data_IF_452927229811
#
_entry.id   IF_452927229811
#
_cell.length_a   1.000
_cell.length_b   1.000
_cell.length_c   1.000
_cell.angle_alpha   90.00
_cell.angle_beta   90.00
_cell.angle_gamma   90.00
#
_symmetry.space_group_name_H-M   'P 1'
#
loop_
_entity.id
_entity.type
_entity.pdbx_description
1 polymer ?
#
# COMPACT_ATOMS: atom_id res chain seq x y z
N UNK A 1 18.11 -4.55 -12.45
CA UNK A 1 17.68 -5.72 -11.20
C UNK A 1 17.07 -6.79 -12.17
N UNK A 2 16.94 -7.92 -11.74
CA UNK A 2 17.42 -9.03 -12.57
C UNK A 2 15.28 -9.65 -12.33
N UNK A 3 14.36 -9.99 -13.06
CA UNK A 3 13.48 -9.96 -12.87
C UNK A 3 12.61 -11.33 -14.20
N UNK A 4 11.80 -12.36 -13.89
CA UNK A 4 11.46 -13.25 -14.40
C UNK A 4 10.17 -13.36 -14.55
N UNK A 5 9.71 -13.43 -15.83
CA UNK A 5 8.24 -13.76 -16.47
C UNK A 5 7.22 -14.92 -15.84
N UNK A 6 6.81 -14.47 -15.53
CA UNK A 6 5.51 -16.21 -14.18
C UNK A 6 4.09 -16.20 -15.01
N UNK A 7 3.87 -17.14 -15.01
CA UNK A 7 2.46 -17.28 -15.65
C UNK A 7 1.51 -18.03 -14.45
N UNK A 8 0.89 -17.24 -13.21
CA UNK A 8 0.45 -18.14 -12.40
C UNK A 8 -1.31 -18.51 -12.78
N UNK A 9 -1.69 -19.68 -12.64
CA UNK A 9 -2.74 -20.02 -13.62
C UNK A 9 -3.72 -19.64 -12.42
N UNK A 10 -5.26 -19.56 -13.06
CA UNK A 10 -6.67 -18.91 -12.78
C UNK A 10 -6.21 -17.34 -12.23
N UNK A 11 -5.16 -16.13 -12.55
CA UNK A 11 -5.56 -15.13 -12.39
C UNK A 11 -6.35 -14.36 -12.97
N UNK A 12 -6.94 -14.65 -14.34
CA UNK A 12 -7.55 -14.09 -15.02
C UNK A 12 -9.84 -13.99 -14.32
N UNK A 13 -9.80 -14.78 -13.58
CA UNK A 13 -11.30 -14.36 -12.97
C UNK A 13 -11.20 -13.51 -12.00
N UNK A 14 -10.40 -12.80 -11.59
CA UNK A 14 -9.71 -11.46 -10.79
C UNK A 14 -9.64 -10.61 -11.85
N UNK A 15 -8.85 -10.43 -12.48
CA UNK A 15 -8.66 -9.78 -13.38
C UNK A 15 -10.04 -9.27 -14.25
N UNK A 16 -10.42 -10.27 -14.42
CA UNK A 16 -11.76 -10.08 -15.06
C UNK A 16 -13.28 -9.40 -14.04
N UNK A 17 -13.19 -9.75 -12.99
CA UNK A 17 -13.90 -9.56 -11.53
C UNK A 17 -13.80 -7.79 -11.52
N UNK A 18 -12.05 -7.69 -11.42
CA UNK A 18 -11.88 -5.93 -11.57
C UNK A 18 -12.20 -5.15 -12.75
N UNK A 19 -12.53 -5.58 -13.78
CA UNK A 19 -12.75 -5.19 -14.66
C UNK A 19 -11.65 -4.64 -15.54
N UNK A 20 -10.45 -5.30 -15.32
CA UNK A 20 -9.11 -4.79 -15.38
C UNK A 20 -9.38 -5.08 -17.51
N UNK A 21 -8.81 -3.75 -18.03
CA UNK A 21 -8.78 -4.38 -19.56
C UNK A 21 -6.96 -3.91 -19.75
N UNK A 22 -6.06 -3.33 -19.06
CA UNK A 22 -5.18 -3.55 -19.60
C UNK A 22 -4.44 -4.58 -19.33
N UNK A 23 -3.47 -5.21 -20.24
CA UNK A 23 -2.95 -6.42 -20.03
C UNK A 23 -1.86 -6.08 -19.05
N UNK A 24 -2.15 -7.40 -17.91
CA UNK A 24 -1.45 -8.01 -16.72
C UNK A 24 -0.34 -8.62 -17.09
N UNK A 25 1.13 -8.16 -16.53
CA UNK A 25 2.03 -9.48 -16.54
C UNK A 25 2.44 -9.45 -15.22
N UNK A 26 3.07 -11.12 -14.72
CA UNK A 26 3.46 -11.42 -13.79
C UNK A 26 5.00 -11.34 -14.06
N UNK A 27 5.35 -11.09 -12.63
CA UNK A 27 7.28 -10.97 -12.46
C UNK A 27 7.11 -11.43 -11.65
N UNK A 28 8.63 -12.29 -10.98
CA UNK A 28 9.29 -12.83 -10.11
C UNK A 28 10.24 -11.55 -9.84
N UNK A 29 10.21 -11.13 -8.86
CA UNK A 29 11.35 -9.95 -8.19
C UNK A 29 12.41 -10.60 -7.32
N UNK A 30 13.20 -10.98 -7.25
CA UNK A 30 13.96 -11.72 -5.88
C UNK A 30 14.36 -10.69 -5.27
N UNK A 31 14.59 -9.34 -5.58
CA UNK A 31 15.41 -8.19 -5.07
C UNK A 31 14.23 -7.46 -4.28
N UNK A 32 12.94 -7.85 -4.42
CA UNK A 32 11.66 -7.05 -4.16
C UNK A 32 11.59 -7.26 -2.51
N UNK A 33 11.82 -6.32 -1.93
CA UNK A 33 11.40 -7.03 -0.36
C UNK A 33 9.90 -7.22 -0.05
N UNK A 34 8.99 -6.86 -0.57
CA UNK A 34 7.59 -6.52 -0.67
C UNK A 34 6.89 -6.83 -2.56
N UNK A 35 5.99 -7.06 -2.50
CA UNK A 35 5.43 -7.22 -3.58
C UNK A 35 4.52 -5.81 -4.47
N UNK A 36 5.06 -5.45 -5.59
CA UNK A 36 5.04 -4.26 -5.99
C UNK A 36 3.76 -3.71 -7.63
N UNK A 37 3.22 -3.20 -7.90
CA UNK A 37 2.85 -2.86 -8.87
C UNK A 37 3.40 -1.60 -9.94
N UNK A 38 3.96 -1.66 -10.95
CA UNK A 38 4.24 -0.74 -11.79
C UNK A 38 3.31 -0.51 -13.00
N UNK A 39 2.75 0.21 -12.75
CA UNK A 39 1.85 1.17 -14.49
C UNK A 39 2.83 1.70 -15.72
N UNK A 40 3.08 0.50 -16.70
CA UNK A 40 3.20 1.20 -17.55
C UNK A 40 2.76 2.23 -18.58
N UNK A 41 1.98 3.51 -18.49
CA UNK A 41 1.36 4.21 -19.40
C UNK A 41 1.96 4.59 -20.84
N UNK A 42 3.03 4.31 -21.26
CA UNK A 42 3.28 4.01 -23.13
C UNK A 42 3.15 3.00 -23.38
N UNK A 43 3.54 1.66 -23.24
CA UNK A 43 2.74 0.30 -23.12
C UNK A 43 1.15 -0.17 -22.81
N UNK A 44 0.68 0.32 -21.70
CA UNK A 44 -0.52 0.49 -21.50
C UNK A 44 -0.85 -0.71 -20.86
N UNK A 45 0.27 -1.34 -19.69
CA UNK A 45 0.35 -2.30 -19.43
C UNK A 45 0.50 -1.92 -17.76
N UNK A 46 0.27 -3.33 -16.94
CA UNK A 46 0.68 -3.15 -15.65
C UNK A 46 1.49 -4.42 -15.36
N UNK A 47 2.63 -4.38 -15.18
CA UNK A 47 3.20 -5.22 -14.16
C UNK A 47 3.14 -5.62 -12.24
N UNK A 48 2.49 -6.87 -12.46
CA UNK A 48 3.20 -6.96 -11.42
C UNK A 48 4.11 -7.96 -10.66
N UNK A 49 5.57 -7.27 -9.39
CA UNK A 49 6.23 -7.69 -9.08
C UNK A 49 6.41 -8.27 -7.39
N UNK A 50 6.55 -9.57 -8.10
CA UNK A 50 6.56 -10.49 -6.45
C UNK A 50 7.48 -10.37 -6.19
N UNK A 51 7.71 -10.84 -4.66
CA UNK A 51 8.47 -10.48 -4.13
C UNK A 51 8.79 -12.41 -3.90
N UNK A 52 10.03 -12.79 -3.76
CA UNK A 52 10.64 -14.14 -3.47
C UNK A 52 10.03 -14.90 -2.64
N UNK A 53 9.60 -14.43 -0.63
CA UNK A 53 8.99 -14.71 -0.10
C UNK A 53 7.32 -14.92 -0.19
N UNK A 54 6.81 -14.03 -1.18
CA UNK A 54 5.40 -13.82 -1.33
C UNK A 54 5.04 -15.04 -2.34
N UNK A 55 5.98 -15.40 -3.34
CA UNK A 55 6.04 -16.38 -4.60
C UNK A 55 5.89 -17.56 -3.73
N UNK A 56 6.71 -17.90 -2.92
CA UNK A 56 7.13 -19.14 -1.89
C UNK A 56 6.36 -19.40 -0.94
N UNK A 57 5.70 -18.97 -0.44
CA UNK A 57 3.89 -18.81 0.40
C UNK A 57 2.57 -18.99 -0.54
N UNK A 58 2.28 -20.27 -0.77
CA UNK A 58 1.13 -20.92 -0.93
C UNK A 58 -0.11 -19.51 -0.37
N UNK A 59 0.28 -19.68 0.53
CA UNK A 59 -0.82 -19.11 1.78
C UNK A 59 -0.80 -17.75 1.12
N UNK A 60 0.36 -16.36 1.19
CA UNK A 60 0.71 -15.26 0.88
C UNK A 60 0.21 -14.73 0.08
N UNK A 61 0.58 -15.97 -1.45
CA UNK A 61 0.69 -15.54 -3.16
C UNK A 61 -0.49 -15.32 -3.34
N UNK A 62 -1.83 -15.96 -3.36
CA UNK A 62 -3.12 -15.58 -3.81
C UNK A 62 -3.96 -14.26 -3.27
N UNK A 63 -3.87 -13.75 -1.75
CA UNK A 63 -4.04 -12.42 -1.53
C UNK A 63 -3.45 -11.42 -1.66
N UNK A 64 -1.63 -11.38 -1.86
CA UNK A 64 -1.05 -10.28 -2.17
C UNK A 64 -1.22 -9.96 -4.13
N UNK A 65 -1.12 -11.20 -4.70
CA UNK A 65 -1.64 -10.83 -6.32
C UNK A 65 -2.68 -10.03 -6.69
N UNK A 66 -3.88 -10.40 -5.49
CA UNK A 66 -4.95 -9.46 -5.76
C UNK A 66 -5.39 -8.63 -5.10
N UNK A 67 -4.78 -8.18 -4.12
CA UNK A 67 -4.16 -7.14 -3.19
C UNK A 67 -3.67 -6.04 -4.63
N UNK A 68 -2.65 -6.68 -5.19
CA UNK A 68 -2.05 -6.10 -6.74
C UNK A 68 -2.81 -5.76 -7.16
N UNK A 69 -3.59 -6.71 -7.83
CA UNK A 69 -4.74 -6.42 -8.84
C UNK A 69 -5.83 -5.43 -8.34
N UNK A 70 -5.83 -5.44 -7.17
CA UNK A 70 -7.11 -4.31 -6.52
C UNK A 70 -5.88 -2.77 -7.01
N UNK A 71 -4.84 -2.81 -6.61
CA UNK A 71 -4.12 -1.67 -7.01
C UNK A 71 -4.39 -1.06 -8.93
N UNK A 72 -4.09 -1.88 -9.72
CA UNK A 72 -3.94 -2.15 -11.39
C UNK A 72 -5.53 -1.27 -11.58
N UNK A 73 -6.66 -1.78 -10.75
CA UNK A 73 -7.68 -1.32 -11.28
C UNK A 73 -8.22 -0.22 -10.73
N UNK A 74 -7.58 0.66 -9.45
CA UNK A 74 -7.73 2.07 -9.47
C UNK A 74 -6.73 2.68 -10.15
N UNK A 75 -5.43 2.24 -10.38
CA UNK A 75 -5.01 3.10 -12.07
C UNK A 75 -5.68 3.28 -13.42
N UNK A 76 -6.55 2.44 -13.22
CA UNK A 76 -7.58 2.04 -14.53
C UNK A 76 -8.37 3.27 -14.11
N UNK A 77 -8.90 2.90 -13.12
CA UNK A 77 -10.42 3.94 -12.97
C UNK A 77 -10.71 4.84 -12.40
N UNK A 78 -9.16 5.06 -12.11
CA UNK A 78 -8.72 6.80 -11.40
C UNK A 78 -7.49 7.83 -12.06
N UNK A 79 -6.56 7.12 -11.42
CA UNK A 79 -4.94 7.74 -12.13
C UNK A 79 -3.60 6.39 -11.42
N UNK A 80 -2.39 6.43 -11.88
CA UNK A 80 -1.40 5.28 -11.94
C UNK A 80 -0.73 5.55 -10.54
N UNK A 81 -1.16 6.86 -10.11
CA UNK A 81 -1.19 7.95 -8.76
C UNK A 81 -1.36 6.76 -7.23
N UNK A 82 -2.29 5.84 -7.94
CA UNK A 82 -3.30 4.96 -6.82
C UNK A 82 -1.98 3.92 -6.61
N UNK A 83 -1.67 3.59 -7.37
CA UNK A 83 -0.49 2.16 -7.90
C UNK A 83 0.81 2.30 -7.78
N UNK A 84 1.64 3.13 -8.25
CA UNK A 84 2.87 3.83 -8.62
C UNK A 84 3.17 5.23 -8.36
N UNK A 85 4.61 5.16 -7.33
CA UNK A 85 4.94 6.93 -6.95
C UNK A 85 6.17 7.38 -7.97
N UNK A 86 5.55 8.08 -8.99
CA UNK A 86 6.48 8.64 -10.10
C UNK A 86 6.80 10.30 -9.48
N UNK A 87 8.31 10.27 -9.89
CA UNK A 87 8.40 11.66 -9.08
C UNK A 87 8.65 12.95 -10.17
N UNK A 88 8.67 14.14 -10.06
CA UNK A 88 8.89 14.65 -10.85
C UNK A 88 10.36 15.18 -11.32
N UNK A 89 10.67 15.74 -12.49
CA UNK A 89 11.80 15.84 -13.29
C UNK A 89 13.26 16.23 -12.43
N UNK A 90 12.43 17.53 -11.23
CA UNK A 90 13.90 18.06 -9.88
C UNK A 90 14.28 17.05 -9.46
N UNK A 91 13.04 15.99 -8.68
CA UNK A 91 13.83 14.96 -8.09
C UNK A 91 14.45 13.79 -8.52
N UNK A 92 13.82 13.52 -9.52
CA UNK A 92 15.14 12.56 -10.69
C UNK A 92 16.81 13.33 -10.75
N UNK A 93 16.38 14.22 -10.96
CA UNK A 93 17.91 15.10 -10.93
C UNK A 93 18.74 14.71 -9.71
N UNK A 94 17.73 15.07 -8.54
CA UNK A 94 18.50 14.80 -6.84
C UNK A 94 18.42 13.39 -6.65
N UNK A 95 18.25 12.48 -7.29
CA UNK A 95 18.48 11.34 -7.09
C UNK A 95 19.60 10.28 -7.56
N UNK A 96 19.94 11.54 -8.68
CA UNK A 96 21.70 11.19 -9.67
C UNK A 96 22.72 12.13 -8.45
N UNK A 97 22.38 13.87 -7.49
CA UNK A 97 23.08 14.03 -7.60
C UNK A 97 23.44 14.00 -5.98
N UNK A 98 22.22 13.94 -5.33
CA UNK A 98 22.09 13.57 -3.64
C UNK A 98 21.12 12.16 -3.22
N UNK A 99 21.68 11.51 -3.75
CA UNK A 99 21.38 9.92 -3.68
C UNK A 99 20.87 9.59 -2.13
N UNK A 100 21.23 10.10 -1.14
CA UNK A 100 20.93 10.03 0.07
C UNK A 100 19.92 10.48 0.49
N UNK A 101 19.76 11.67 0.08
CA UNK A 101 18.46 12.36 0.78
C UNK A 101 17.27 12.35 -0.41
N UNK A 102 17.41 12.11 -1.73
CA UNK A 102 16.29 11.33 -2.31
C UNK A 102 15.72 10.46 -2.04
N UNK A 103 16.36 9.21 -1.30
CA UNK A 103 16.19 7.90 -0.31
C UNK A 103 15.28 8.18 0.62
N UNK A 104 15.71 9.12 1.28
CA UNK A 104 15.29 9.90 2.20
C UNK A 104 13.68 10.28 2.22
N UNK A 105 14.08 11.15 1.33
CA UNK A 105 12.32 11.90 1.23
C UNK A 105 11.75 11.00 0.01
N UNK A 106 11.81 9.80 -0.30
CA UNK A 106 11.04 9.22 -1.08
C UNK A 106 10.74 7.98 -0.04
N UNK A 107 11.42 7.80 0.38
CA UNK A 107 10.97 6.82 1.62
C UNK A 107 9.67 7.26 2.84
N UNK A 108 10.31 8.88 2.78
CA UNK A 108 8.64 9.41 3.74
C UNK A 108 7.65 9.46 2.67
N UNK A 109 7.45 9.78 1.20
CA UNK A 109 6.57 9.65 0.60
C UNK A 109 6.17 8.68 0.74
N UNK A 110 6.81 7.07 0.56
CA UNK A 110 6.09 6.22 0.43
C UNK A 110 5.26 5.98 1.74
N UNK A 111 5.62 5.92 3.00
CA UNK A 111 5.38 5.60 4.36
C UNK A 111 4.21 6.89 4.63
N UNK A 112 4.18 7.84 3.73
CA UNK A 112 2.78 8.50 3.90
C UNK A 112 1.68 8.16 2.61
N UNK A 113 1.97 7.68 1.80
CA UNK A 113 1.17 7.24 0.42
C UNK A 113 0.83 6.11 0.96
N UNK A 114 1.17 4.81 1.69
CA UNK A 114 1.17 3.36 1.87
C UNK A 114 -0.61 3.08 2.28
N UNK A 115 -1.19 4.29 3.19
CA UNK A 115 -2.50 4.40 3.27
C UNK A 115 -3.51 4.27 2.06
N UNK A 116 -2.98 4.21 0.81
CA UNK A 116 -3.78 3.92 -0.53
C UNK A 116 -4.43 2.81 -0.02
N UNK A 117 -3.90 1.41 0.33
CA UNK A 117 -4.34 0.26 0.82
C UNK A 117 -5.76 0.11 1.34
N UNK A 118 -5.73 1.34 1.83
CA UNK A 118 -7.58 1.41 2.43
C UNK A 118 -8.71 1.44 1.63
N UNK A 119 -7.87 1.75 0.36
CA UNK A 119 -9.00 1.66 -0.98
C UNK A 119 -8.61 0.95 -1.94
N UNK A 120 -7.54 -0.32 -1.58
CA UNK A 120 -7.25 -0.94 -2.06
C UNK A 120 -8.18 -2.48 -1.92
N UNK A 121 -8.30 -2.09 -0.26
CA UNK A 121 -8.90 -3.12 0.52
C UNK A 121 -10.29 -2.84 0.68
N UNK A 122 -11.01 -1.43 0.82
CA UNK A 122 -12.09 -1.54 0.39
C UNK A 122 -12.83 -2.03 -1.52
N UNK A 123 -11.96 -2.10 -2.49
CA UNK A 123 -12.29 -2.98 -3.48
C UNK A 123 -12.72 -4.28 -3.55
N UNK A 124 -10.81 -4.68 -2.31
CA UNK A 124 -10.79 -6.54 -1.86
C UNK A 124 -11.98 -7.07 -1.43
N UNK A 125 -12.30 -5.75 -0.57
CA UNK A 125 -13.35 -6.37 0.23
C UNK A 125 -14.86 -6.38 -0.21
N UNK A 126 -15.36 -5.56 -1.43
CA UNK A 126 -16.38 -6.01 -2.15
C UNK A 126 -16.59 -7.32 -2.65
N UNK A 127 -15.50 -7.52 -3.05
CA UNK A 127 -15.21 -8.96 -4.19
C UNK A 127 -14.83 -10.14 -3.37
N UNK A 128 -14.08 -10.06 -2.38
CA UNK A 128 -13.34 -10.98 -1.57
C UNK A 128 -13.24 -10.76 -0.65
N UNK A 129 -14.41 -10.35 0.22
CA UNK A 129 -13.92 -10.46 2.24
C UNK A 129 -13.28 -11.12 2.96
N UNK A 130 -13.64 -12.65 2.56
CA UNK A 130 -12.26 -13.91 2.78
C UNK A 130 -11.15 -13.63 2.94
N UNK A 131 -10.89 -13.15 2.18
CA UNK A 131 -9.30 -12.42 1.09
C UNK A 131 -8.77 -11.67 2.17
N UNK A 132 -9.34 -10.80 2.53
CA UNK A 132 -8.89 -9.66 3.84
C UNK A 132 -9.30 -10.50 5.23
N UNK A 133 -10.78 -11.01 5.55
CA UNK A 133 -10.43 -11.73 6.76
C UNK A 133 -8.88 -13.08 6.85
N UNK A 134 -8.86 -13.32 5.99
CA UNK A 134 -7.64 -13.93 6.00
C UNK A 134 -6.32 -12.84 6.34
N UNK A 135 -5.88 -12.24 5.10
CA UNK A 135 -4.92 -11.21 5.80
C UNK A 135 -4.86 -10.59 7.26
N UNK A 136 -5.80 -10.20 7.73
CA UNK A 136 -6.07 -9.72 9.16
C UNK A 136 -5.90 -10.47 10.27
N UNK A 137 -6.07 -12.10 9.84
CA UNK A 137 -5.86 -12.88 10.52
C UNK A 137 -4.00 -13.18 10.45
N UNK A 138 -4.01 -13.02 9.45
CA UNK A 138 -1.96 -13.31 9.61
C UNK A 138 -1.24 -12.39 9.80
N UNK A 139 -1.35 -11.25 9.37
CA UNK A 139 -1.04 -10.02 9.88
C UNK A 139 -0.92 -9.77 11.85
N UNK A 140 -1.87 -9.87 11.99
CA UNK A 140 -2.38 -10.35 13.93
C UNK A 140 -1.55 -11.08 14.59
N UNK A 141 -1.47 -12.58 13.20
CA UNK A 141 -0.03 -13.62 13.75
C UNK A 141 1.09 -13.54 13.83
N UNK A 142 1.28 -12.35 12.78
CA UNK A 142 2.69 -12.20 12.39
C UNK A 142 2.68 -11.13 14.21
N UNK A 143 2.02 -9.75 14.56
CA UNK A 143 2.53 -9.50 15.52
C UNK A 143 2.80 -10.33 16.63
N UNK A 144 1.69 -10.97 16.99
CA UNK A 144 1.78 -11.97 18.04
C UNK A 144 3.46 -12.60 18.37
N UNK A 145 3.38 -12.75 17.03
CA UNK A 145 4.53 -13.84 16.94
C UNK A 145 6.41 -13.05 16.87
N UNK A 146 6.05 -11.42 17.10
CA UNK A 146 6.90 -10.68 17.75
C UNK A 146 7.06 -10.03 18.76
N UNK A 147 6.07 -9.93 19.56
CA UNK A 147 5.39 -9.74 20.40
C UNK A 147 5.97 -10.93 21.32
N UNK A 148 6.01 -12.46 21.15
CA UNK A 148 6.48 -13.36 22.19
C UNK A 148 7.94 -13.89 21.87
N UNK A 149 8.20 -13.53 20.73
CA UNK A 149 9.59 -13.39 20.08
C UNK A 149 10.33 -11.82 20.78
N UNK A 150 10.02 -10.77 21.43
CA UNK A 150 10.45 -9.95 22.03
C UNK A 150 11.47 -9.22 20.60
N UNK A 151 10.90 -8.87 19.63
CA UNK A 151 11.43 -8.41 18.58
C UNK A 151 11.43 -6.92 18.80
N UNK A 152 11.18 -5.60 19.47
CA UNK A 152 10.69 -4.83 19.75
C UNK A 152 11.52 -3.56 18.29
N UNK A 153 12.51 -4.03 17.97
CA UNK A 153 12.70 -3.25 16.89
C UNK A 153 12.30 -3.49 15.61
N UNK A 154 11.47 -4.27 15.43
CA UNK A 154 10.63 -4.97 14.28
C UNK A 154 8.92 -3.59 14.65
N UNK A 155 9.06 -4.30 15.78
CA UNK A 155 7.41 -3.40 16.25
C UNK A 155 7.24 -2.39 16.32
N UNK A 156 8.79 -1.49 16.62
CA UNK A 156 8.69 0.19 16.80
C UNK A 156 9.19 0.62 14.89
N UNK A 157 9.23 -0.21 13.66
CA UNK A 157 9.24 0.28 12.70
C UNK A 157 8.34 1.05 12.12
N UNK A 158 8.32 2.31 11.44
CA UNK A 158 7.07 3.18 10.69
C UNK A 158 6.53 2.39 9.63
N UNK A 159 6.80 0.63 9.19
CA UNK A 159 6.56 0.49 8.37
C UNK A 159 5.09 -0.40 9.32
N UNK A 160 5.73 -1.17 10.35
CA UNK A 160 5.20 -2.14 11.21
C UNK A 160 3.69 -1.00 11.84
N UNK A 161 4.28 0.15 12.44
CA UNK A 161 3.64 1.19 13.00
C UNK A 161 2.16 1.68 12.33
N UNK A 162 2.95 1.63 10.82
CA UNK A 162 1.65 2.18 10.08
C UNK A 162 0.63 1.13 9.02
N UNK A 163 1.21 -0.47 9.17
CA UNK A 163 0.78 -1.38 9.27
C UNK A 163 -0.29 -1.77 10.15
N UNK A 164 -0.55 -1.63 11.76
CA UNK A 164 -1.20 -1.38 12.79
C UNK A 164 -2.33 -0.80 12.72
N UNK A 165 -1.90 0.72 12.14
CA UNK A 165 -2.99 1.90 11.80
C UNK A 165 -4.18 1.61 10.93
N UNK A 166 -3.27 1.22 9.77
CA UNK A 166 -3.80 0.40 8.61
C UNK A 166 -4.83 -0.93 9.30
N UNK A 167 -4.39 -1.73 9.79
CA UNK A 167 -5.38 -2.93 10.45
C UNK A 167 -6.63 -2.65 11.23
N UNK A 168 -6.09 -1.55 12.20
CA UNK A 168 -7.42 -0.98 13.43
C UNK A 168 -8.39 -0.66 12.37
N UNK A 169 -8.05 0.49 11.60
CA UNK A 169 -8.91 1.27 11.00
C UNK A 169 -10.16 0.19 9.92
N UNK A 170 -9.49 -0.57 9.25
CA UNK A 170 -9.70 -1.71 8.25
C UNK A 170 -10.98 -2.68 9.30
N UNK A 171 -10.52 -3.42 9.90
CA UNK A 171 -10.88 -3.67 11.26
C UNK A 171 -12.49 -3.46 11.25
N UNK A 172 -12.90 -1.91 11.85
CA UNK A 172 -13.59 -1.07 11.05
C UNK A 172 -14.39 -0.89 10.56
N UNK A 173 -14.00 -0.34 9.59
CA UNK A 173 -13.99 -0.02 8.34
C UNK A 173 -15.54 -1.18 7.64
N UNK A 174 -14.52 -2.54 7.41
CA UNK A 174 -15.25 -3.84 7.06
C UNK A 174 -15.49 -4.68 8.16
N UNK A 175 -16.44 -4.07 9.14
CA UNK A 175 -16.66 -4.72 10.04
C UNK A 175 -15.90 -6.40 10.61
N UNK A 176 -15.19 -6.74 10.59
CA UNK A 176 -14.44 -7.87 11.06
C UNK A 176 -14.00 -7.71 12.26
N UNK A 177 -15.26 -7.85 13.18
CA UNK A 177 -15.27 -8.70 14.25
C UNK A 177 -14.52 -9.50 15.28
N UNK A 178 -14.59 -10.42 14.44
CA UNK A 178 -13.61 -11.54 14.65
C UNK A 178 -11.96 -11.13 14.67
N UNK A 179 -11.56 -10.34 13.90
CA UNK A 179 -9.98 -9.87 14.03
C UNK A 179 -9.72 -9.38 15.20
N UNK A 180 -8.50 -9.67 15.93
CA UNK A 180 -7.98 -8.89 16.95
C UNK A 180 -7.88 -7.39 17.06
N UNK A 181 -8.23 -7.29 17.73
CA UNK A 181 -7.67 -5.54 18.29
C UNK A 181 -6.36 -5.45 18.88
N UNK A 182 -5.26 -5.00 17.53
CA UNK A 182 -4.16 -5.31 18.11
C UNK A 182 -3.41 -4.05 18.79
N UNK A 183 -4.46 -3.03 18.91
CA UNK A 183 -4.05 -2.29 19.83
C UNK A 183 -4.10 -2.53 21.59
N UNK A 184 -5.30 -2.85 21.80
CA UNK A 184 -5.77 -4.09 23.09
C UNK A 184 -4.33 -5.20 23.44
N UNK A 185 -4.15 -6.01 22.25
CA UNK A 185 -3.26 -7.02 22.51
C UNK A 185 -1.59 -6.70 22.33
N UNK A 186 -1.52 -5.04 21.86
CA UNK A 186 -0.07 -4.63 22.80
C UNK A 186 -0.05 -3.68 23.52
N UNK A 187 -1.39 -3.37 24.68
CA UNK A 187 -1.19 -2.94 25.81
C UNK A 187 -1.07 -4.13 26.63
N UNK A 188 -2.08 -5.18 26.53
CA UNK A 188 -2.20 -6.34 27.26
C UNK A 188 -0.58 -6.80 27.82
N UNK A 189 0.47 -6.83 26.44
CA UNK A 189 1.25 -6.62 26.91
C UNK A 189 2.65 -5.58 27.05
N UNK A 190 1.92 -4.93 27.69
CA UNK A 190 2.54 -3.37 28.15
C UNK A 190 3.28 -2.18 27.07
N UNK A 191 2.67 -2.84 26.16
CA UNK A 191 2.87 -1.85 24.80
C UNK A 191 2.43 -0.94 24.79
N UNK A 192 3.00 0.34 25.10
CA UNK A 192 2.52 1.86 24.43
C UNK A 192 2.08 1.83 23.20
N UNK A 193 1.12 1.88 22.35
CA UNK A 193 0.73 2.60 21.34
C UNK A 193 0.73 4.50 21.63
N UNK A 194 1.55 5.02 20.63
CA UNK A 194 1.96 6.11 20.57
C UNK A 194 0.36 6.58 20.03
N UNK A 195 -0.04 8.06 20.71
CA UNK A 195 -0.93 8.90 20.56
C UNK A 195 -1.09 9.31 18.53
N UNK A 196 0.28 9.47 17.81
CA UNK A 196 -0.01 9.25 16.76
C UNK A 196 -0.26 8.35 15.96
N UNK A 197 -0.22 7.14 16.11
CA UNK A 197 -0.74 5.78 15.24
C UNK A 197 -2.03 5.79 16.03
N UNK A 198 -2.48 5.81 16.54
CA UNK A 198 -4.25 5.56 17.17
C UNK A 198 -4.94 7.01 16.22
N UNK A 199 -4.25 7.90 16.68
CA UNK A 199 -5.31 9.06 15.25
C UNK A 199 -4.62 9.04 13.98
N UNK A 200 -3.34 8.21 13.63
CA UNK A 200 -3.98 7.53 12.39
C UNK A 200 -4.66 6.33 11.78
N UNK A 201 -4.90 5.61 12.41
CA UNK A 201 -6.62 4.70 12.26
C UNK A 201 -7.35 5.17 12.34
N UNK A 202 -7.45 6.04 13.28
CA UNK A 202 -9.07 6.93 13.21
C UNK A 202 -8.88 7.84 11.77
N UNK A 203 -7.83 8.17 11.42
CA UNK A 203 -8.48 9.05 9.95
C UNK A 203 -8.02 8.28 9.07
N UNK A 204 -7.88 6.91 8.71
CA UNK A 204 -7.66 5.85 7.76
C UNK A 204 -9.09 5.18 8.15
N UNK A 205 -9.77 5.58 9.27
CA UNK A 205 -11.24 4.52 9.29
C UNK A 205 -12.26 5.66 8.49
N UNK A 206 -12.16 7.13 8.59
CA UNK A 206 -12.87 7.72 8.40
C UNK A 206 -12.33 8.52 6.52
N UNK A 207 -11.44 7.92 6.01
CA UNK A 207 -10.99 8.22 4.61
C UNK A 207 -12.30 8.19 3.85
N UNK A 208 -12.50 9.37 3.30
CA UNK A 208 -14.08 9.04 2.28
C UNK A 208 -14.15 7.93 1.17
N UNK A 209 -14.64 6.89 0.81
CA UNK A 209 -15.11 5.71 -0.09
C UNK A 209 -14.48 6.79 -1.28
N UNK A 210 -13.80 6.35 -2.56
CA UNK A 210 -13.25 6.32 -4.02
C UNK A 210 -14.96 6.24 -4.78
N UNK A 211 -15.33 7.52 -5.63
CA UNK A 211 -16.66 7.49 -6.62
C UNK A 211 -16.27 7.32 -7.73
N UNK A 212 -14.67 6.87 -8.32
CA UNK A 212 -14.43 6.34 -9.40
C UNK A 212 -14.47 7.65 -10.21
N UNK A 213 -14.59 9.06 -9.47
CA UNK A 213 -14.40 10.30 -10.50
C UNK A 213 -12.61 10.90 -10.30
N UNK A 214 -11.72 10.50 -11.66
CA UNK A 214 -10.86 10.65 -11.80
C UNK A 214 -10.10 11.98 -10.91
N UNK A 215 -10.37 13.13 -11.18
CA UNK A 215 -10.49 14.48 -10.80
C UNK A 215 -10.33 14.68 -8.93
N UNK A 216 -11.53 14.42 -8.51
CA UNK A 216 -11.97 14.06 -6.86
C UNK A 216 -11.55 13.20 -6.32
N UNK A 217 -11.25 12.07 -6.85
CA UNK A 217 -10.69 10.93 -6.43
C UNK A 217 -8.63 11.56 -5.79
N UNK A 218 -8.51 11.79 -6.99
CA UNK A 218 -7.01 12.34 -7.22
C UNK A 218 -6.59 13.47 -5.71
N UNK A 219 -7.68 14.13 -5.83
CA UNK A 219 -7.68 15.17 -4.61
C UNK A 219 -7.70 14.39 -3.18
N UNK A 220 -8.89 13.56 -3.23
CA UNK A 220 -8.32 12.94 -2.08
C UNK A 220 -7.13 12.27 -1.50
N UNK A 221 -6.54 11.69 -2.60
CA UNK A 221 -5.36 11.09 -2.54
C UNK A 221 -4.00 12.13 -2.25
N UNK A 222 -4.51 13.26 -2.82
CA UNK A 222 -2.72 14.47 -2.09
C UNK A 222 -3.31 14.67 -1.06
N UNK A 223 -4.55 14.61 -0.61
CA UNK A 223 -4.81 15.50 0.75
C UNK A 223 -5.01 14.49 1.99
N UNK A 224 -5.02 13.70 1.36
CA UNK A 224 -4.58 12.30 2.59
C UNK A 224 -3.10 12.18 3.01
N UNK A 225 -2.58 12.09 1.50
CA UNK A 225 -1.17 11.94 1.71
C UNK A 225 -0.24 13.23 2.21
N UNK A 226 -1.26 14.16 2.34
CA UNK A 226 -0.23 15.52 2.63
C UNK A 226 -0.84 15.60 4.12
N UNK A 227 -2.17 15.50 4.55
CA UNK A 227 -2.49 14.85 6.27
C UNK A 227 -1.55 13.82 6.87
N UNK A 228 -0.78 12.61 6.40
CA UNK A 228 -0.11 11.67 6.80
C UNK A 228 1.02 12.16 6.79
N UNK A 229 1.71 12.84 5.78
CA UNK A 229 3.10 13.26 6.17
C UNK A 229 3.56 14.33 7.12
N UNK A 230 2.51 15.37 7.42
CA UNK A 230 1.75 15.99 8.70
C UNK A 230 1.95 15.63 9.79
N UNK A 231 0.99 14.50 9.90
CA UNK A 231 1.06 13.81 11.61
C UNK A 231 2.27 12.80 11.78
N UNK A 232 2.94 12.56 10.94
CA UNK A 232 4.35 11.68 10.89
C UNK A 232 5.42 12.54 11.12
N UNK A 233 5.32 13.95 10.97
CA UNK A 233 6.25 15.14 10.78
C UNK A 233 7.19 15.25 10.08
N UNK A 234 6.75 14.04 9.25
CA UNK A 234 7.90 14.76 7.70
C UNK A 234 8.26 15.51 7.59
N UNK A 235 9.08 16.03 7.30
CA UNK A 235 9.47 17.38 6.54
C UNK A 235 9.79 17.49 5.22
N UNK A 236 8.27 17.16 4.43
CA UNK A 236 8.01 16.88 2.87
C UNK A 236 6.62 17.76 2.55
N UNK A 237 6.37 18.17 1.96
CA UNK A 237 5.53 18.76 0.92
C UNK A 237 4.93 18.10 -0.04
N UNK A 238 4.52 16.74 0.16
CA UNK A 238 4.03 16.41 -0.84
C UNK A 238 2.58 16.78 -1.82
N UNK A 239 3.05 16.89 -3.38
CA UNK A 239 1.84 17.33 -3.78
C UNK A 239 2.28 16.49 -5.44
N UNK A 240 0.55 16.95 -5.56
CA UNK A 240 0.31 15.50 -6.89
C UNK A 240 0.47 17.09 -8.14
N UNK A 241 1.69 17.22 -9.19
CA UNK A 241 1.59 17.64 -10.51
C UNK A 241 1.14 17.05 -11.97
N UNK A 242 0.53 17.71 -12.84
CA UNK A 242 0.16 17.07 -14.10
C UNK A 242 1.34 17.20 -15.01
N UNK A 243 2.49 16.65 -14.96
CA UNK A 243 3.51 16.85 -16.14
C UNK A 243 3.46 15.55 -17.05
N UNK A 244 3.42 16.23 -18.67
CA UNK A 244 4.39 14.64 -19.39
C UNK A 244 2.86 14.25 -19.51
N UNK A 245 1.42 14.49 -19.86
CA UNK A 245 -0.02 13.64 -19.61
C UNK A 245 0.10 12.88 -18.43
N UNK A 246 0.89 13.04 -17.00
CA UNK A 246 1.10 11.92 -15.88
C UNK A 246 0.95 13.11 -14.60
N UNK A 247 -0.05 12.25 -13.86
CA UNK A 247 0.39 12.62 -12.51
C UNK A 247 1.28 12.14 -11.52
N UNK A 248 2.55 13.11 -11.28
CA UNK A 248 3.39 12.83 -10.75
C UNK A 248 3.90 13.53 -8.83
N UNK A 249 4.00 13.28 -8.41
CA UNK A 249 4.81 13.65 -7.05
C UNK A 249 5.76 14.90 -6.83
N UNK A 250 5.33 15.76 -6.30
CA UNK A 250 6.74 16.57 -5.88
C UNK A 250 6.65 16.90 -4.45
N UNK A 251 7.79 17.07 -3.99
CA UNK A 251 7.98 17.14 -2.24
C UNK A 251 8.40 18.25 -1.60
N UNK A 252 8.27 19.73 -2.29
CA UNK A 252 8.20 20.82 -2.10
C UNK A 252 9.79 20.90 -2.03
#
# INVERSE_FOLDING_TARGET
MQKHKIYPSGLEQYEHALGLYQPVSYWLAPEEQTCRVVCNLRSRTHEVWLSEPAYRSPELLLPDIVHKLCHCALAERVDTAFSTIWFTEKWNQISRKEPGRFSQSARMLYLAWCHVDIWVNDLRHKHWPELIAQEHSTFAQGVVILLQRHEWGMLSRSETLLGLAQHQAERERHGLSKSADLFAVLSAHGIEVEKKIKGLAEFFKFLPRLRFKPRKDLKILESSVVEVARRLEFPISPKLVFKNGLWVWDLG
#
